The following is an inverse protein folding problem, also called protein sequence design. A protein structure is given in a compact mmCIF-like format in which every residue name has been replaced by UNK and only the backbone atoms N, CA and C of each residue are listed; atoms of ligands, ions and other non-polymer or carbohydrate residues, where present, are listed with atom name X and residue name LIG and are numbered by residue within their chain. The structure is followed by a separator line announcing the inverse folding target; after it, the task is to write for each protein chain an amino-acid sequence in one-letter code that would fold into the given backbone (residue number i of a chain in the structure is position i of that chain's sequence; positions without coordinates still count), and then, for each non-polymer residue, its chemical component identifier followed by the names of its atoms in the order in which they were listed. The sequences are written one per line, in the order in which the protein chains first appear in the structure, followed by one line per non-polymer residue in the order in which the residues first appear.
data_IF_151692836994
#
_entry.id   IF_151692836994
#
_cell.length_a   1.000
_cell.length_b   1.000
_cell.length_c   1.000
_cell.angle_alpha   90.00
_cell.angle_beta   90.00
_cell.angle_gamma   90.00
#
_symmetry.space_group_name_H-M   'P 1'
#
loop_
_entity.id
_entity.type
_entity.pdbx_description
1 polymer ?
#
# COMPACT_ATOMS: atom_id res chain seq x y z
N UNK A 1 21.26 10.47 5.21
CA UNK A 1 21.13 10.46 6.96
C UNK A 1 19.61 9.24 6.91
N UNK A 2 19.95 7.99 7.08
CA UNK A 2 18.93 7.07 6.54
C UNK A 2 17.51 7.41 7.92
N UNK A 3 16.45 7.45 7.72
CA UNK A 3 15.49 8.02 8.70
C UNK A 3 14.53 6.28 8.35
N UNK A 4 14.65 6.05 9.45
CA UNK A 4 13.54 4.80 10.07
C UNK A 4 12.20 5.45 10.24
N UNK A 5 11.35 4.47 9.13
CA UNK A 5 9.70 4.41 9.99
C UNK A 5 9.45 3.00 10.51
N UNK A 6 9.37 3.36 11.75
CA UNK A 6 9.14 2.64 12.74
C UNK A 6 7.73 3.23 12.83
N UNK A 7 6.70 1.71 12.26
CA UNK A 7 5.30 1.17 12.41
C UNK A 7 5.24 0.56 13.80
N UNK A 8 4.34 0.76 14.49
CA UNK A 8 3.77 -0.07 15.46
C UNK A 8 3.17 -1.09 15.00
N UNK A 9 3.68 -1.93 15.48
CA UNK A 9 3.16 -3.73 15.07
C UNK A 9 1.94 -4.06 16.13
N UNK A 10 1.11 -2.86 16.68
CA UNK A 10 -0.38 -2.50 16.87
C UNK A 10 -0.66 -2.83 15.48
N UNK A 11 -0.11 -1.19 14.32
CA UNK A 11 -1.28 -0.58 13.72
C UNK A 11 -1.10 -1.49 12.92
N UNK A 12 0.15 -2.11 12.46
CA UNK A 12 0.40 -3.61 11.15
C UNK A 12 -0.55 -4.58 11.67
N UNK A 13 -0.79 -5.03 12.73
CA UNK A 13 -1.30 -5.93 13.46
C UNK A 13 -3.03 -5.56 12.98
N UNK A 14 -3.32 -4.12 13.25
CA UNK A 14 -5.06 -3.84 12.99
C UNK A 14 -4.82 -3.87 11.66
N UNK A 15 -4.06 -3.82 10.85
CA UNK A 15 -4.02 -3.84 9.22
C UNK A 15 -4.91 -5.24 9.03
N UNK A 16 -6.07 -5.86 8.79
CA UNK A 16 -6.79 -6.81 8.83
C UNK A 16 -6.01 -8.20 8.18
N UNK A 17 -5.43 -9.00 8.80
CA UNK A 17 -5.12 -10.40 8.99
C UNK A 17 -6.48 -10.99 7.83
N UNK A 18 -6.17 -10.88 6.84
CA UNK A 18 -7.45 -11.97 6.18
C UNK A 18 -8.00 -12.62 7.34
N UNK A 19 -9.13 -12.81 8.30
CA UNK A 19 -9.87 -13.89 8.64
C UNK A 19 -10.10 -15.11 7.77
N UNK A 20 -9.52 -16.21 8.33
CA UNK A 20 -10.22 -17.18 7.40
C UNK A 20 -11.83 -17.43 7.34
N UNK A 21 -13.09 -17.07 7.79
CA UNK A 21 -14.30 -17.22 7.95
C UNK A 21 -15.02 -15.92 6.66
N UNK A 22 -14.21 -15.81 5.73
CA UNK A 22 -14.64 -15.14 4.59
C UNK A 22 -14.21 -15.52 3.06
N UNK A 23 -15.16 -15.99 2.46
CA UNK A 23 -14.56 -16.38 0.91
C UNK A 23 -13.76 -15.23 0.34
N UNK A 24 -12.39 -15.25 0.93
CA UNK A 24 -11.30 -14.59 0.37
C UNK A 24 -11.10 -14.96 -1.84
N UNK A 25 -12.19 -15.76 -2.31
CA UNK A 25 -12.25 -15.35 -4.00
C UNK A 25 -12.68 -14.01 -4.10
N UNK A 26 -13.21 -13.49 -3.44
CA UNK A 26 -14.15 -12.44 -4.02
C UNK A 26 -13.48 -11.23 -4.13
N UNK A 27 -12.32 -10.80 -3.48
CA UNK A 27 -11.56 -9.29 -3.42
C UNK A 27 -10.22 -9.67 -4.15
N UNK A 28 -9.34 -10.60 -4.43
CA UNK A 28 -8.18 -10.92 -5.02
C UNK A 28 -8.44 -10.80 -6.64
N UNK A 29 -9.78 -10.99 -6.76
CA UNK A 29 -10.05 -11.39 -8.03
C UNK A 29 -10.25 -10.54 -9.26
N UNK A 30 -10.50 -9.77 -10.17
CA UNK A 30 -11.45 -8.00 -10.13
C UNK A 30 -13.00 -7.86 -10.89
N UNK A 31 -13.78 -9.62 -10.83
CA UNK A 31 -14.95 -9.18 -11.04
C UNK A 31 -16.36 -8.88 -9.87
N UNK A 32 -15.49 -8.45 -8.70
CA UNK A 32 -17.12 -8.74 -7.90
C UNK A 32 -17.79 -7.51 -7.48
N UNK A 33 -17.32 -6.15 -8.16
CA UNK A 33 -18.53 -5.23 -7.81
C UNK A 33 -19.96 -4.87 -8.65
N UNK A 34 -19.87 -5.46 -9.66
CA UNK A 34 -20.69 -5.35 -11.16
C UNK A 34 -21.63 -6.16 -11.03
N UNK A 35 -21.54 -7.55 -10.44
CA UNK A 35 -22.38 -8.40 -9.74
C UNK A 35 -23.41 -8.44 -8.83
N UNK A 36 -23.76 -7.23 -8.29
CA UNK A 36 -24.36 -7.01 -7.29
C UNK A 36 -25.33 -5.88 -6.59
N UNK A 37 -26.19 -5.72 -7.17
CA UNK A 37 -27.73 -4.93 -7.21
C UNK A 37 -27.36 -4.23 -5.22
N UNK A 38 -27.40 -2.97 -5.19
CA UNK A 38 -26.99 -2.26 -4.08
C UNK A 38 -28.08 -2.64 -2.62
N UNK A 39 -29.32 -3.17 -3.58
CA UNK A 39 -30.37 -3.64 -2.55
C UNK A 39 -29.96 -5.03 -2.04
N UNK A 40 -28.95 -5.78 -2.35
CA UNK A 40 -28.84 -7.26 -2.17
C UNK A 40 -27.81 -7.25 -0.92
N UNK A 41 -28.48 -8.12 -0.28
CA UNK A 41 -27.27 -8.65 1.03
C UNK A 41 -25.82 -8.70 0.69
N UNK A 42 -25.59 -8.80 -0.23
CA UNK A 42 -23.94 -9.14 -1.18
C UNK A 42 -23.60 -7.91 -1.05
N UNK A 43 -24.24 -6.72 -1.86
CA UNK A 43 -23.88 -5.25 -1.54
C UNK A 43 -23.36 -4.58 -0.44
N UNK A 44 -24.60 -5.08 0.86
CA UNK A 44 -24.26 -4.25 2.04
C UNK A 44 -23.08 -5.24 2.50
N UNK A 45 -23.05 -6.71 2.02
CA UNK A 45 -21.27 -7.19 2.78
C UNK A 45 -20.10 -6.80 2.46
N UNK A 46 -20.27 -6.33 1.07
CA UNK A 46 -19.02 -5.55 0.11
C UNK A 46 -19.09 -4.32 0.65
N UNK A 47 -19.73 -3.79 0.88
CA UNK A 47 -19.79 -1.83 1.71
C UNK A 47 -19.06 -2.26 2.93
N UNK A 48 -19.51 -3.24 3.61
CA UNK A 48 -18.94 -3.67 4.73
C UNK A 48 -17.43 -3.49 4.46
N UNK A 49 -16.83 -4.49 3.80
CA UNK A 49 -15.56 -4.57 3.47
C UNK A 49 -14.66 -3.88 2.87
N UNK A 50 -15.52 -3.00 2.43
CA UNK A 50 -15.04 -1.21 1.91
C UNK A 50 -14.80 0.00 3.18
N UNK A 51 -15.58 -0.52 4.36
CA UNK A 51 -15.56 0.22 5.45
C UNK A 51 -13.95 -0.14 5.94
N UNK A 52 -13.54 -1.11 5.93
CA UNK A 52 -12.45 -2.12 6.57
C UNK A 52 -11.05 -1.39 5.47
N UNK A 53 -11.24 -1.15 3.90
CA UNK A 53 -10.38 -0.75 3.75
C UNK A 53 -10.22 1.11 3.66
N UNK A 54 -11.45 1.86 4.27
CA UNK A 54 -11.19 2.96 4.15
C UNK A 54 -10.75 3.28 5.85
N UNK A 55 -10.87 2.89 6.67
CA UNK A 55 -10.68 2.62 8.33
C UNK A 55 -8.76 2.58 7.83
N UNK A 56 -8.45 1.11 7.54
CA UNK A 56 -6.75 1.13 6.96
C UNK A 56 -6.60 2.03 6.20
N UNK A 57 -7.17 2.80 5.57
CA UNK A 57 -6.55 4.08 4.69
C UNK A 57 -6.18 5.24 5.90
N UNK A 58 -6.97 5.91 6.14
CA UNK A 58 -7.14 6.81 6.99
C UNK A 58 -6.76 6.81 8.21
N UNK A 59 -6.48 5.03 8.83
CA UNK A 59 -5.49 5.28 10.28
C UNK A 59 -4.17 5.19 10.13
N UNK A 60 -3.76 4.63 8.64
CA UNK A 60 -2.59 4.67 8.80
C UNK A 60 -1.84 6.05 8.10
N UNK A 61 -2.72 7.12 6.84
CA UNK A 61 -2.73 8.64 6.50
C UNK A 61 -3.64 8.86 6.70
N UNK A 62 -3.67 9.55 7.95
CA UNK A 62 -4.97 10.74 8.91
C UNK A 62 -4.79 12.04 7.63
N UNK A 63 -3.80 12.49 7.28
CA UNK A 63 -3.47 13.73 6.49
C UNK A 63 -4.50 13.93 5.63
N UNK A 64 -4.80 12.48 4.80
CA UNK A 64 -5.82 12.10 3.85
C UNK A 64 -6.98 13.26 4.10
N UNK A 65 -7.57 13.21 4.83
CA UNK A 65 -9.00 13.73 5.21
C UNK A 65 -8.56 15.25 5.42
N UNK A 66 -7.65 15.47 5.61
CA UNK A 66 -7.48 17.61 5.18
C UNK A 66 -7.34 17.51 4.09
N UNK A 67 -6.79 16.44 3.49
CA UNK A 67 -6.51 16.32 1.77
C UNK A 67 -8.29 16.55 0.89
N UNK A 68 -8.91 15.32 1.70
CA UNK A 68 -10.09 15.42 1.07
C UNK A 68 -11.01 16.72 1.35
N UNK A 69 -10.60 17.38 2.26
CA UNK A 69 -11.50 18.51 2.18
C UNK A 69 -13.18 18.38 3.15
N UNK A 70 -13.18 17.16 3.32
CA UNK A 70 -14.61 16.77 4.27
C UNK A 70 -13.90 15.77 5.24
N UNK A 71 -14.85 15.38 6.74
CA UNK A 71 -14.58 15.03 7.65
C UNK A 71 -14.83 13.59 7.19
N UNK A 72 -15.42 12.85 6.48
CA UNK A 72 -15.67 11.48 6.15
C UNK A 72 -14.57 10.29 5.11
N UNK A 73 -13.73 11.63 4.20
CA UNK A 73 -12.56 10.90 4.04
C UNK A 73 -13.40 10.51 2.50
N UNK A 74 -14.55 10.49 1.80
CA UNK A 74 -15.21 9.95 1.24
C UNK A 74 -15.07 10.32 -0.45
N UNK A 75 -14.61 11.84 -0.19
CA UNK A 75 -14.33 12.35 -1.89
C UNK A 75 -12.48 12.10 -2.26
N UNK A 76 -12.06 11.02 -1.46
CA UNK A 76 -10.81 10.36 -1.80
C UNK A 76 -11.59 8.91 -1.56
N UNK A 77 -11.70 8.51 -0.92
CA UNK A 77 -12.18 6.69 -1.20
C UNK A 77 -12.76 6.61 -2.20
N UNK A 78 -14.21 7.16 -2.60
CA UNK A 78 -14.99 6.96 -3.82
C UNK A 78 -14.67 6.78 -5.01
N UNK A 79 -13.93 8.00 -5.67
CA UNK A 79 -13.84 7.69 -6.21
C UNK A 79 -12.21 6.82 -6.76
N UNK A 80 -11.61 6.92 -5.87
CA UNK A 80 -10.56 5.72 -6.10
C UNK A 80 -11.23 4.66 -6.08
N UNK A 81 -12.08 4.05 -5.28
CA UNK A 81 -12.34 2.57 -5.45
C UNK A 81 -13.33 2.29 -6.83
N UNK A 82 -13.79 3.70 -7.61
CA UNK A 82 -14.28 2.89 -8.75
C UNK A 82 -13.16 3.31 -10.11
N UNK A 83 -12.00 3.88 -9.72
CA UNK A 83 -10.82 3.41 -10.44
C UNK A 83 -10.13 2.25 -10.50
N UNK A 84 -10.21 2.01 -9.19
CA UNK A 84 -9.44 1.03 -9.16
C UNK A 84 -10.18 -0.80 -9.50
N UNK A 85 -11.79 -0.32 -9.41
CA UNK A 85 -12.47 -1.40 -9.80
C UNK A 85 -12.38 -1.59 -11.53
N UNK A 86 -12.26 -0.21 -11.96
CA UNK A 86 -12.44 -0.17 -13.56
C UNK A 86 -10.76 -0.55 -14.09
N UNK A 87 -9.95 -0.48 -13.44
CA UNK A 87 -8.49 -1.09 -13.59
C UNK A 87 -8.51 -2.65 -12.87
N UNK A 88 -9.15 -3.05 -12.60
CA UNK A 88 -8.99 -4.88 -11.71
C UNK A 88 -7.86 -4.63 -11.14
N UNK A 89 -7.55 -3.89 -10.57
CA UNK A 89 -6.29 -3.62 -9.30
C UNK A 89 -6.70 -4.46 -7.36
N UNK A 90 -5.77 -5.35 -6.94
CA UNK A 90 -5.57 -6.00 -6.38
C UNK A 90 -5.21 -5.04 -4.90
N UNK A 91 -5.80 -5.26 -4.07
CA UNK A 91 -5.44 -4.53 -2.61
C UNK A 91 -4.76 -5.84 -1.59
N UNK A 92 -3.86 -6.18 -2.10
CA UNK A 92 -3.20 -6.73 -1.41
C UNK A 92 -1.94 -5.54 -0.93
N UNK A 93 -0.54 -6.13 -0.36
CA UNK A 93 0.15 -5.40 -0.27
C UNK A 93 0.32 -4.13 -1.14
N UNK A 94 -0.28 -3.64 -2.27
CA UNK A 94 -0.16 -2.95 -3.47
C UNK A 94 -0.94 -1.72 -3.20
N UNK A 95 -2.02 -1.83 -2.30
CA UNK A 95 -2.85 -1.51 -1.82
C UNK A 95 -3.01 0.02 -1.50
N UNK A 96 -1.82 0.84 -0.65
CA UNK A 96 -1.72 1.90 -0.83
C UNK A 96 -0.80 2.73 -2.00
N UNK A 97 -0.15 1.63 -3.01
CA UNK A 97 0.81 2.34 -3.96
C UNK A 97 -0.54 2.54 -4.92
N UNK A 98 -1.09 2.25 -4.80
CA UNK A 98 -2.34 2.18 -5.85
C UNK A 98 -3.18 3.00 -5.56
N UNK A 99 -3.27 3.60 -4.52
CA UNK A 99 -3.96 4.98 -4.32
C UNK A 99 -3.36 6.30 -4.06
N UNK A 100 -1.84 5.59 -4.28
CA UNK A 100 -0.52 7.11 -4.44
C UNK A 100 -0.66 7.41 -5.79
N UNK A 101 -0.88 6.45 -7.09
CA UNK A 101 -1.06 6.23 -8.06
C UNK A 101 -2.25 7.09 -8.33
N UNK A 102 -3.50 6.80 -7.74
CA UNK A 102 -4.43 7.46 -8.17
C UNK A 102 -4.14 8.53 -7.84
N UNK A 103 -4.01 9.37 -6.93
CA UNK A 103 -3.97 10.52 -6.22
C UNK A 103 -2.93 11.11 -6.80
N UNK A 104 -1.85 10.91 -7.64
CA UNK A 104 -1.28 10.99 -8.65
C UNK A 104 -2.02 11.96 -10.15
N UNK A 105 -2.58 11.34 -10.31
CA UNK A 105 -3.91 11.79 -11.57
C UNK A 105 -4.66 12.23 -11.28
N UNK A 106 -5.18 12.45 -9.55
CA UNK A 106 -6.57 13.29 -9.27
C UNK A 106 -6.29 14.89 -9.31
N UNK A 107 -7.63 15.31 -8.85
CA UNK A 107 -7.36 16.75 -8.25
C UNK A 107 -6.67 17.29 -7.31
N UNK A 108 -5.99 16.03 -6.62
CA UNK A 108 -5.30 16.00 -5.34
C UNK A 108 -3.82 16.14 -5.33
N UNK A 109 -3.44 16.26 -6.63
CA UNK A 109 -1.88 15.93 -6.94
C UNK A 109 -0.82 16.96 -6.65
N UNK A 110 -1.45 18.21 -6.80
CA UNK A 110 -0.91 19.40 -6.00
C UNK A 110 -0.41 19.28 -4.45
N UNK A 111 -1.39 18.69 -4.05
CA UNK A 111 -1.67 18.74 -2.55
C UNK A 111 -0.64 17.44 -2.19
N UNK A 112 -0.53 16.68 -2.41
CA UNK A 112 0.63 15.76 -1.92
C UNK A 112 2.09 16.47 -1.28
N UNK A 113 1.96 15.69 -0.24
CA UNK A 113 2.92 16.32 0.42
C UNK A 113 4.25 14.89 0.40
N UNK A 114 5.40 15.09 0.76
CA UNK A 114 6.54 13.87 1.02
C UNK A 114 6.19 12.99 2.15
N UNK A 115 5.62 13.47 2.97
CA UNK A 115 5.00 12.65 3.82
C UNK A 115 3.67 11.87 3.69
N UNK A 116 2.69 12.20 3.16
CA UNK A 116 1.79 11.50 2.87
C UNK A 116 2.10 10.26 1.89
N UNK A 117 2.63 10.82 0.79
CA UNK A 117 3.91 9.57 -0.15
C UNK A 117 4.34 8.90 0.75
N UNK A 118 5.46 9.00 1.78
CA UNK A 118 6.22 8.32 2.52
C UNK A 118 5.28 7.21 3.34
N UNK A 119 4.13 7.60 3.83
CA UNK A 119 3.37 7.38 4.43
C UNK A 119 2.50 6.12 3.74
N UNK A 120 2.13 6.11 2.68
CA UNK A 120 1.39 5.13 1.70
C UNK A 120 2.44 4.78 1.12
N UNK A 121 3.87 4.52 0.99
CA UNK A 121 4.28 3.79 0.03
C UNK A 121 5.14 3.01 1.53
N UNK A 122 5.49 3.09 2.53
CA UNK A 122 6.00 2.66 3.51
C UNK A 122 4.98 1.79 4.03
N UNK A 123 3.76 2.41 4.27
CA UNK A 123 2.38 1.07 4.62
C UNK A 123 2.39 -0.33 3.85
N UNK A 124 2.44 0.21 2.49
CA UNK A 124 2.78 -1.10 1.27
C UNK A 124 3.74 -2.04 1.35
N UNK A 125 5.12 -1.59 1.59
CA UNK A 125 6.08 -2.28 2.12
C UNK A 125 5.85 -3.14 3.32
N UNK A 126 5.54 -2.12 4.40
CA UNK A 126 5.62 -3.02 5.74
C UNK A 126 4.55 -4.34 5.82
N UNK A 127 2.98 -4.45 4.82
CA UNK A 127 1.67 -4.95 4.61
C UNK A 127 2.62 -6.14 3.79
N UNK A 128 3.81 -5.98 2.75
CA UNK A 128 4.18 -7.57 2.21
C UNK A 128 5.12 -8.03 2.97
N UNK A 129 5.45 -7.17 4.09
CA UNK A 129 6.49 -8.00 4.86
C UNK A 129 5.52 -8.70 5.98
N UNK A 130 4.41 -8.35 6.21
CA UNK A 130 3.48 -9.70 6.99
C UNK A 130 2.86 -10.33 6.11
N UNK A 131 2.32 -10.11 4.54
CA UNK A 131 1.80 -10.87 4.09
C UNK A 131 2.70 -12.12 3.11
N UNK A 132 3.69 -11.64 2.80
CA UNK A 132 4.94 -12.56 1.95
C UNK A 132 5.10 -13.85 3.20
N UNK A 133 5.02 -14.80 2.40
CA UNK A 133 5.64 -16.25 2.75
C UNK A 133 6.80 -16.48 1.98
N UNK A 134 7.14 -15.87 1.15
CA UNK A 134 8.37 -16.36 -0.10
C UNK A 134 10.03 -16.58 0.93
N UNK A 135 11.01 -16.81 0.13
CA UNK A 135 12.01 -16.89 0.94
C UNK A 135 12.83 -15.62 1.00
N UNK A 136 12.00 -14.56 0.23
CA UNK A 136 12.81 -13.28 0.37
C UNK A 136 12.89 -12.55 1.84
N UNK A 137 13.62 -11.72 2.49
CA UNK A 137 13.93 -10.97 3.52
C UNK A 137 13.23 -9.76 3.35
N UNK A 138 12.91 -8.65 2.25
CA UNK A 138 12.66 -7.65 2.60
C UNK A 138 12.10 -7.26 0.80
N UNK A 139 11.31 -6.35 0.83
CA UNK A 139 10.91 -5.69 -0.20
C UNK A 139 11.55 -4.16 -0.43
N UNK A 140 11.94 -3.69 -1.46
CA UNK A 140 12.23 -2.94 -1.90
C UNK A 140 11.72 -1.94 -2.74
N UNK A 141 10.72 -0.48 -2.35
CA UNK A 141 9.91 -0.01 -3.13
C UNK A 141 10.54 1.16 -3.44
N UNK A 142 10.53 1.69 -5.11
CA UNK A 142 10.95 3.06 -5.25
C UNK A 142 9.96 3.53 -6.45
N UNK A 143 10.65 4.91 -7.02
CA UNK A 143 9.31 6.18 -7.46
C UNK A 143 10.31 6.74 -8.68
N UNK A 144 9.48 7.05 -9.83
CA UNK A 144 10.29 8.42 -10.26
C UNK A 144 10.38 9.35 -9.95
N UNK A 145 10.10 9.78 -9.07
CA UNK A 145 9.47 11.63 -8.99
C UNK A 145 10.60 11.42 -7.71
N UNK A 146 10.68 10.66 -6.59
CA UNK A 146 11.84 10.69 -5.12
C UNK A 146 12.92 9.62 -5.66
N UNK A 147 14.29 10.27 -5.13
CA UNK A 147 15.41 9.35 -5.22
C UNK A 147 15.14 8.60 -4.13
N UNK A 148 14.94 8.73 -2.83
CA UNK A 148 14.79 7.45 -1.71
C UNK A 148 14.26 6.05 -2.05
N UNK A 149 14.62 5.18 -1.57
CA UNK A 149 13.93 3.84 -1.51
C UNK A 149 13.12 3.54 -0.13
N UNK A 150 12.22 2.53 0.06
CA UNK A 150 11.89 2.02 1.17
C UNK A 150 12.05 0.72 0.61
N UNK A 151 12.47 0.10 1.95
CA UNK A 151 12.95 -1.21 2.57
C UNK A 151 11.84 -1.57 3.44
N UNK A 152 11.03 -2.33 2.94
CA UNK A 152 10.14 -3.50 4.08
C UNK A 152 10.72 -4.66 4.37
N UNK A 153 11.07 -4.95 5.94
CA UNK A 153 11.66 -6.22 6.51
C UNK A 153 10.96 -6.86 6.55
N UNK A 154 10.83 -8.20 6.70
CA UNK A 154 10.40 -9.53 7.43
C UNK A 154 10.79 -9.67 8.53
N UNK A 155 10.03 -9.80 9.94
CA UNK A 155 10.82 -10.05 10.84
C UNK A 155 11.82 -10.89 11.18
N UNK A 156 12.53 -10.57 11.71
CA UNK A 156 13.51 -11.77 11.84
C UNK A 156 14.12 -11.57 13.28
N UNK A 157 13.65 -11.21 14.26
CA UNK A 157 13.60 -11.61 15.50
C UNK A 157 12.66 -11.57 16.31
N UNK A 158 12.52 -12.36 17.57
CA UNK A 158 11.01 -13.00 18.17
C UNK A 158 10.54 -11.67 18.43
N UNK A 159 11.88 -10.47 19.32
CA UNK A 159 11.38 -9.41 19.91
C UNK A 159 11.32 -8.05 18.91
N UNK A 160 11.32 -8.22 17.65
CA UNK A 160 12.04 -7.12 16.78
C UNK A 160 10.65 -6.65 16.11
N UNK A 161 10.56 -5.47 15.67
CA UNK A 161 9.29 -4.74 15.28
C UNK A 161 9.68 -5.14 13.94
N UNK A 162 8.30 -4.66 13.19
CA UNK A 162 8.43 -4.63 11.62
C UNK A 162 8.86 -3.34 11.17
N UNK A 163 9.84 -3.64 10.16
CA UNK A 163 10.51 -1.76 10.19
C UNK A 163 9.98 -1.43 8.77
N UNK A 164 10.11 -0.53 8.54
CA UNK A 164 10.62 0.27 6.96
C UNK A 164 11.54 1.06 7.13
N UNK A 165 12.43 0.93 6.28
CA UNK A 165 13.61 1.95 6.67
C UNK A 165 13.50 3.24 5.14
N UNK A 166 13.69 4.47 5.03
CA UNK A 166 13.65 5.23 4.29
C UNK A 166 15.18 5.39 4.06
N UNK A 167 15.55 4.93 2.90
CA UNK A 167 17.01 4.84 2.59
C UNK A 167 17.55 5.74 1.47
N UNK A 168 18.10 6.73 1.93
CA UNK A 168 18.79 7.79 1.00
C UNK A 168 20.05 6.65 0.29
N UNK A 169 20.41 6.66 -0.92
CA UNK A 169 21.35 6.14 -1.68
C UNK A 169 21.95 7.24 -1.75
N UNK A 170 23.64 6.80 -1.71
CA UNK A 170 24.72 7.38 -2.32
C UNK A 170 24.58 7.91 -3.67
N UNK A 171 24.15 6.65 -4.59
CA UNK A 171 24.21 6.76 -6.05
C UNK A 171 22.35 6.55 -6.31
N UNK A 172 21.97 7.25 -6.71
CA UNK A 172 20.32 7.03 -7.13
C UNK A 172 20.37 5.68 -8.26
N UNK A 173 19.39 4.99 -7.16
CA UNK A 173 18.96 4.12 -8.54
C UNK A 173 18.17 4.59 -10.09
N UNK A 174 18.51 3.52 -11.10
CA UNK A 174 17.53 4.29 -12.52
C UNK A 174 16.15 4.14 -12.10
N UNK A 175 15.42 4.80 -12.87
CA UNK A 175 13.93 5.17 -12.54
C UNK A 175 13.30 4.40 -13.50
N UNK A 176 12.36 3.62 -12.35
CA UNK A 176 10.92 2.76 -12.70
C UNK A 176 10.30 3.27 -14.28
N UNK A 177 10.11 2.23 -15.52
CA UNK A 177 9.28 2.67 -16.06
C UNK A 177 7.82 3.28 -15.81
N UNK A 178 7.48 2.70 -14.70
CA UNK A 178 6.35 3.24 -14.56
C UNK A 178 6.28 4.47 -13.31
N UNK A 179 5.76 5.38 -12.40
CA UNK A 179 5.35 5.65 -11.59
C UNK A 179 6.04 5.31 -10.07
N UNK A 180 6.04 4.08 -10.11
CA UNK A 180 6.51 3.01 -8.96
C UNK A 180 7.29 1.94 -9.64
N UNK A 181 7.93 1.23 -8.92
CA UNK A 181 9.03 -0.22 -9.18
C UNK A 181 8.75 -0.74 -7.80
N UNK A 182 9.14 -1.82 -8.00
CA UNK A 182 9.67 -2.45 -6.27
C UNK A 182 10.71 -3.78 -6.70
N UNK A 183 11.82 -4.58 -6.02
CA UNK A 183 12.30 -5.77 -6.01
C UNK A 183 12.36 -6.25 -4.69
N UNK A 184 13.12 -7.27 -4.76
CA UNK A 184 12.26 -8.36 -3.52
C UNK A 184 14.48 -8.63 -3.33
N UNK A 185 14.53 -9.12 -1.75
CA UNK A 185 16.17 -8.72 -1.54
C UNK A 185 16.05 -10.35 -0.84
N UNK A 186 16.99 -11.47 -0.99
CA UNK A 186 16.79 -12.28 -0.06
C UNK A 186 17.31 -12.69 1.19
N UNK A 187 18.52 -11.11 1.60
CA UNK A 187 18.85 -11.40 3.10
C UNK A 187 18.44 -9.91 3.24
N UNK A 188 18.57 -9.12 4.80
CA UNK A 188 18.14 -8.30 5.71
C UNK A 188 19.22 -6.68 5.32
N UNK A 189 19.71 -6.90 4.01
CA UNK A 189 20.64 -6.34 3.55
C UNK A 189 20.37 -5.64 1.90
N UNK A 190 20.54 -4.55 1.47
CA UNK A 190 20.56 -3.51 0.45
C UNK A 190 21.74 -3.67 -0.65
N UNK A 191 22.45 -4.92 -1.10
CA UNK A 191 23.74 -4.64 -1.21
C UNK A 191 23.72 -5.02 -3.18
N UNK A 192 22.43 -5.24 -3.72
CA UNK A 192 22.50 -5.84 -5.06
C UNK A 192 20.79 -5.40 -5.66
N UNK A 193 21.26 -4.28 -6.47
CA UNK A 193 19.53 -4.14 -7.45
C UNK A 193 19.74 -4.87 -8.54
N UNK A 194 18.70 -5.95 -8.57
CA UNK A 194 18.57 -6.75 -9.62
C UNK A 194 17.43 -6.07 -10.64
N UNK A 195 17.16 -4.72 -10.81
CA UNK A 195 15.63 -4.22 -11.57
C UNK A 195 14.86 -3.99 -10.75
N UNK A 196 13.86 -3.31 -11.81
CA UNK A 196 12.68 -2.72 -11.60
C UNK A 196 11.79 -3.86 -11.80
N UNK A 197 10.48 -4.26 -10.88
CA UNK A 197 9.58 -5.50 -11.31
C UNK A 197 8.83 -3.83 -11.61
N UNK A 198 7.32 -4.01 -12.14
CA UNK A 198 6.18 -3.57 -12.67
C UNK A 198 5.39 -3.80 -10.95
N UNK A 199 4.53 -2.92 -10.23
CA UNK A 199 3.77 -2.77 -9.48
C UNK A 199 2.50 -4.41 -9.86
N UNK A 200 2.42 -5.00 -8.90
CA UNK A 200 1.01 -6.12 -9.27
C UNK A 200 -0.19 -5.25 -9.80
N UNK A 201 -1.21 -5.50 -10.20
CA UNK A 201 -2.14 -5.33 -10.74
C UNK A 201 -3.36 -6.21 -10.00
#
# INVERSE_FOLDING_TARGET
MNGRLIFDSDLLNLLPVPHPVWDHQSLDTPDWQGAYPRHTRAYVRLDLSFRVYWHTLYDVCPELIGLSGQPDGLPIFRPFMMWAEKLQLSFNWTFYLWVYCWLLQSEFATKLTPEIVHKLIAASAARWAVMDRGINSGIVIGGSDFPEVFAGWKQHAVDGRREVELIELDEPLPKPEQWLGYFTVPQFELDLFPGWSEIPQ
#
